data_IF_118145884828
#
_entry.id   IF_118145884828
#
_cell.length_a   1.000
_cell.length_b   1.000
_cell.length_c   1.000
_cell.angle_alpha   90.00
_cell.angle_beta   90.00
_cell.angle_gamma   90.00
#
_symmetry.space_group_name_H-M   'P 1'
#
loop_
_entity.id
_entity.type
_entity.pdbx_description
1 polymer ?
#
# COMPACT_ATOMS: atom_id res chain seq x y z
N UNK A 1 -2.69 25.79 -21.02
CA UNK A 1 -2.19 25.44 -20.05
C UNK A 1 -1.69 23.97 -19.90
N UNK A 2 -0.58 23.16 -19.38
CA UNK A 2 -0.44 21.94 -19.86
C UNK A 2 -0.50 21.55 -18.38
N UNK A 3 -1.44 20.96 -17.48
CA UNK A 3 -1.55 20.56 -16.36
C UNK A 3 -1.43 19.18 -15.94
N UNK A 4 -0.62 18.52 -16.73
CA UNK A 4 0.03 17.08 -16.56
C UNK A 4 1.12 16.92 -15.24
N UNK A 5 0.51 16.18 -14.51
CA UNK A 5 1.80 16.31 -13.66
C UNK A 5 2.53 14.92 -13.92
N UNK A 6 3.98 15.05 -13.57
CA UNK A 6 4.59 14.20 -14.03
C UNK A 6 5.21 13.75 -12.65
N UNK A 7 5.25 12.52 -12.45
CA UNK A 7 5.75 11.71 -11.28
C UNK A 7 6.88 11.32 -11.37
N UNK A 8 8.14 11.70 -10.85
CA UNK A 8 9.29 11.21 -10.64
C UNK A 8 10.09 9.90 -9.62
N UNK A 9 10.19 8.81 -10.26
CA UNK A 9 10.24 7.40 -9.41
C UNK A 9 12.10 7.84 -9.27
N UNK A 10 12.37 7.71 -8.02
CA UNK A 10 14.15 7.57 -7.93
C UNK A 10 14.60 6.36 -7.84
N UNK A 11 15.61 6.04 -8.12
CA UNK A 11 16.17 4.93 -8.00
C UNK A 11 16.40 4.25 -6.59
N UNK A 12 16.66 5.44 -5.30
CA UNK A 12 16.73 4.72 -4.25
C UNK A 12 15.62 4.10 -3.67
N UNK A 13 14.54 5.10 -4.31
CA UNK A 13 13.03 4.68 -3.90
C UNK A 13 12.59 3.50 -4.72
N UNK A 14 12.77 3.08 -5.94
CA UNK A 14 12.50 2.46 -6.26
C UNK A 14 12.55 1.29 -6.09
N UNK A 15 13.69 0.86 -5.68
CA UNK A 15 14.14 -0.64 -4.76
C UNK A 15 12.47 -0.78 -3.86
N UNK A 16 11.60 0.02 -3.50
CA UNK A 16 10.46 -0.18 -2.47
C UNK A 16 11.29 -0.54 -1.16
N UNK A 17 10.25 -0.50 -0.37
CA UNK A 17 10.52 -0.93 1.03
C UNK A 17 9.18 -2.27 1.52
N UNK A 18 9.96 -3.21 1.97
CA UNK A 18 8.96 -4.19 2.39
C UNK A 18 8.11 -4.50 3.56
N UNK A 19 7.09 -4.26 3.79
CA UNK A 19 6.48 -4.56 5.16
C UNK A 19 4.92 -5.45 4.57
N UNK A 20 4.94 -5.99 6.05
CA UNK A 20 3.48 -6.66 6.38
C UNK A 20 2.93 -6.61 7.01
N UNK A 21 2.95 -5.61 7.48
CA UNK A 21 1.92 -4.99 8.90
C UNK A 21 1.83 -3.99 8.12
N UNK A 22 0.60 -3.22 8.67
CA UNK A 22 0.03 -1.87 8.55
C UNK A 22 -0.89 -1.55 9.65
N UNK A 23 0.00 -0.54 10.89
CA UNK A 23 -0.80 0.43 11.75
C UNK A 23 -1.40 1.62 11.32
N UNK A 24 -2.88 1.62 11.64
CA UNK A 24 -3.08 2.37 11.29
C UNK A 24 -4.08 3.54 12.16
N UNK A 25 -3.33 5.15 12.60
CA UNK A 25 -4.31 5.22 13.04
C UNK A 25 -4.46 6.97 12.83
N UNK A 26 -5.45 7.82 14.01
CA UNK A 26 -5.79 8.87 13.03
C UNK A 26 -6.40 10.12 14.13
N UNK A 27 -6.32 10.76 13.70
CA UNK A 27 -6.70 12.26 14.50
C UNK A 27 -7.86 13.19 13.76
N UNK A 28 -8.47 14.42 14.19
CA UNK A 28 -9.41 14.82 13.40
C UNK A 28 -9.28 15.36 11.91
N UNK A 29 -7.73 15.80 11.75
CA UNK A 29 -7.18 16.11 10.40
C UNK A 29 -6.41 15.40 9.88
N UNK A 30 -5.65 14.40 10.55
CA UNK A 30 -4.79 13.13 9.68
C UNK A 30 -4.87 11.53 9.78
N UNK A 31 -4.57 11.07 8.94
CA UNK A 31 -4.71 9.64 9.21
C UNK A 31 -2.84 9.43 8.83
N UNK A 32 -2.35 8.49 9.99
CA UNK A 32 -1.40 7.79 10.10
C UNK A 32 -0.99 6.75 9.49
N UNK A 33 -0.50 6.04 8.56
CA UNK A 33 -0.38 4.41 8.35
C UNK A 33 1.21 4.35 8.36
N UNK A 34 1.81 3.32 9.63
CA UNK A 34 2.81 2.44 9.65
C UNK A 34 3.17 1.79 9.26
N UNK A 35 3.87 1.20 8.00
CA UNK A 35 4.31 0.04 7.49
C UNK A 35 5.56 -0.62 8.48
N UNK A 36 5.30 -1.85 8.96
CA UNK A 36 5.44 -2.12 9.47
C UNK A 36 6.50 -3.15 8.84
N UNK A 37 7.31 -4.04 9.19
CA UNK A 37 8.42 -5.45 9.05
C UNK A 37 8.40 -6.26 9.87
N UNK A 38 7.45 -7.13 10.14
CA UNK A 38 7.45 -8.15 11.77
C UNK A 38 8.40 -9.39 10.82
N UNK A 39 9.47 -9.57 11.28
CA UNK A 39 10.31 -11.05 11.08
C UNK A 39 10.30 -12.20 12.59
N UNK A 40 10.38 -13.21 12.01
CA UNK A 40 10.38 -14.08 13.01
C UNK A 40 11.27 -14.21 13.65
N UNK A 41 11.26 -14.62 14.98
CA UNK A 41 12.57 -14.44 16.46
C UNK A 41 12.88 -12.93 16.81
N UNK A 42 12.52 -12.01 16.08
CA UNK A 42 12.78 -10.58 16.44
C UNK A 42 11.75 -10.43 17.90
N UNK A 43 12.33 -9.80 18.88
CA UNK A 43 11.39 -9.37 20.02
C UNK A 43 10.85 -8.05 19.62
N UNK A 44 11.36 -7.36 18.77
CA UNK A 44 10.54 -5.52 18.31
C UNK A 44 10.30 -6.24 16.83
N UNK A 45 9.52 -5.39 16.46
CA UNK A 45 8.93 -5.42 14.94
C UNK A 45 9.35 -3.87 14.84
N UNK A 46 9.89 -3.33 13.29
CA UNK A 46 10.33 -1.96 13.34
C UNK A 46 9.53 -1.14 12.27
N UNK A 47 8.70 0.20 12.65
CA UNK A 47 8.63 0.50 11.56
C UNK A 47 9.16 1.56 10.32
N UNK A 48 9.24 0.55 8.84
CA UNK A 48 10.15 0.86 8.34
C UNK A 48 9.93 2.21 7.32
N UNK A 49 8.46 2.66 7.45
CA UNK A 49 8.11 4.07 6.47
C UNK A 49 6.97 4.59 7.42
N UNK A 50 6.82 5.89 7.39
CA UNK A 50 5.63 6.34 8.02
C UNK A 50 4.70 7.08 7.23
N UNK A 51 3.88 7.08 6.59
CA UNK A 51 2.80 8.10 5.80
C UNK A 51 2.04 9.02 6.91
N UNK A 52 1.80 9.80 5.99
CA UNK A 52 0.63 10.73 7.07
C UNK A 52 -0.17 11.50 5.70
N UNK A 53 -1.40 10.96 6.11
CA UNK A 53 -2.52 11.08 4.66
C UNK A 53 -3.75 12.73 4.89
N UNK A 54 -4.07 13.13 4.68
CA UNK A 54 -5.40 13.74 4.77
C UNK A 54 -6.30 12.81 4.54
N UNK A 55 -7.89 13.50 5.68
CA UNK A 55 -8.20 12.24 5.45
C UNK A 55 -9.20 11.90 4.10
N UNK A 56 -9.41 12.90 3.04
CA UNK A 56 -9.84 12.60 2.21
C UNK A 56 -8.94 12.09 0.55
N UNK A 57 -7.46 11.70 0.98
CA UNK A 57 -6.67 11.25 0.36
C UNK A 57 -6.50 9.52 0.76
N UNK A 58 -6.75 9.64 2.30
CA UNK A 58 -6.79 8.06 2.99
C UNK A 58 -7.83 7.59 2.05
N UNK A 59 -9.40 7.92 1.88
CA UNK A 59 -10.37 7.59 1.30
C UNK A 59 -10.23 7.52 -0.05
N UNK A 60 -9.29 8.26 -0.63
CA UNK A 60 -8.98 7.68 -1.88
C UNK A 60 -8.14 6.74 -1.72
N UNK A 61 -7.07 6.75 -1.54
CA UNK A 61 -6.03 5.18 -1.38
C UNK A 61 -7.05 4.06 -1.25
N UNK A 62 -7.99 4.06 0.08
CA UNK A 62 -8.81 2.84 0.57
C UNK A 62 -9.71 2.67 -0.85
N UNK A 63 -10.29 3.31 -1.80
CA UNK A 63 -10.71 2.63 -2.97
C UNK A 63 -9.93 2.40 -3.81
N UNK A 64 -8.65 2.82 -4.36
CA UNK A 64 -7.77 2.81 -5.08
C UNK A 64 -7.42 1.26 -4.61
N UNK A 65 -7.22 0.61 -3.13
CA UNK A 65 -6.31 -0.26 -2.73
C UNK A 65 -7.55 -1.28 -3.26
N UNK A 66 -9.00 -0.96 -3.11
CA UNK A 66 -9.76 -2.09 -3.29
C UNK A 66 -10.25 -2.56 -4.51
N UNK A 67 -9.83 -1.46 -5.51
CA UNK A 67 -10.02 -1.62 -7.00
C UNK A 67 -8.94 -2.70 -7.28
N UNK A 68 -7.54 -2.32 -6.78
CA UNK A 68 -6.37 -3.17 -7.54
C UNK A 68 -6.73 -4.55 -7.00
N UNK A 69 -6.94 -4.69 -5.62
CA UNK A 69 -7.56 -6.21 -4.99
C UNK A 69 -8.32 -6.69 -5.99
N UNK A 70 -9.39 -6.03 -5.92
CA UNK A 70 -10.56 -6.61 -6.34
C UNK A 70 -10.00 -6.99 -7.80
N UNK A 71 -8.83 -6.19 -8.68
CA UNK A 71 -8.04 -6.87 -10.26
C UNK A 71 -7.28 -8.21 -9.80
N UNK A 72 -6.31 -8.17 -8.94
CA UNK A 72 -5.94 -9.06 -8.66
C UNK A 72 -6.60 -10.45 -8.37
N UNK A 73 -7.21 -10.49 -7.95
CA UNK A 73 -8.36 -11.86 -7.15
C UNK A 73 -9.01 -12.06 -8.36
N UNK A 74 -9.99 -11.48 -8.92
CA UNK A 74 -10.09 -12.28 -10.42
C UNK A 74 -8.81 -12.79 -11.49
N UNK A 75 -7.86 -11.88 -11.56
CA UNK A 75 -6.83 -12.87 -12.41
C UNK A 75 -6.29 -13.81 -11.84
N UNK A 76 -6.16 -13.84 -10.85
CA UNK A 76 -6.28 -15.35 -9.91
C UNK A 76 -6.63 -15.96 -9.89
N UNK A 77 -8.06 -16.06 -9.81
CA UNK A 77 -9.11 -16.67 -10.21
C UNK A 77 -9.35 -17.18 -11.63
N UNK A 78 -8.83 -16.58 -12.60
CA UNK A 78 -8.60 -16.87 -13.86
C UNK A 78 -7.79 -17.84 -13.99
N UNK A 79 -6.70 -17.50 -13.53
CA UNK A 79 -5.84 -18.53 -13.49
C UNK A 79 -5.83 -19.87 -13.09
N UNK A 80 -6.47 -19.68 -11.91
CA UNK A 80 -6.44 -21.21 -11.32
C UNK A 80 -8.11 -21.95 -12.42
N UNK A 81 -8.86 -21.23 -12.86
CA UNK A 81 -9.68 -21.90 -13.83
C UNK A 81 -9.18 -22.87 -14.93
N UNK A 82 -7.85 -21.85 -15.67
CA UNK A 82 -7.60 -22.27 -16.44
C UNK A 82 -6.52 -23.51 -16.19
N UNK A 83 -6.21 -24.17 -15.19
CA UNK A 83 -5.19 -25.25 -14.22
C UNK A 83 -5.95 -26.24 -14.03
N UNK A 84 -7.25 -25.79 -13.28
CA UNK A 84 -7.92 -26.95 -13.08
C UNK A 84 -9.18 -27.32 -13.76
N UNK A 85 -9.21 -26.68 -15.25
CA UNK A 85 -10.49 -27.17 -15.92
C UNK A 85 -9.56 -28.37 -17.19
#
# INVERSE_FOLDING_TARGET
>A
MNNQLQIELKEDVAQGTYANLAVITHSSSEFIVDFVRVMPGMPKASVKSRIVLAPEHAKRLLRALEENIGKYERTLRNIFFQFYL
#
